data_IF_536336684704
#
_entry.id   IF_536336684704
#
_cell.length_a   1.000
_cell.length_b   1.000
_cell.length_c   1.000
_cell.angle_alpha   90.00
_cell.angle_beta   90.00
_cell.angle_gamma   90.00
#
_symmetry.space_group_name_H-M   'P 1'
#
loop_
_entity.id
_entity.type
_entity.pdbx_description
1 polymer ?
#
# COMPACT_ATOMS: atom_id res chain seq x y z
N UNK A 1 -15.30 74.83 19.40
CA UNK A 1 -13.70 74.45 18.54
C UNK A 1 -13.13 73.14 19.24
N UNK A 2 -12.89 72.29 17.88
CA UNK A 2 -12.67 71.55 16.90
C UNK A 2 -12.61 70.12 17.28
N UNK A 3 -14.09 69.47 16.30
CA UNK A 3 -13.97 68.59 16.27
C UNK A 3 -13.46 68.03 14.87
N UNK A 4 -12.54 68.79 14.32
CA UNK A 4 -12.52 68.70 13.15
C UNK A 4 -11.02 67.89 12.83
N UNK A 5 -10.26 68.05 13.80
CA UNK A 5 -8.50 67.24 13.26
C UNK A 5 -8.74 65.77 13.49
N UNK A 6 -9.52 64.78 13.70
CA UNK A 6 -9.31 63.35 14.45
C UNK A 6 -10.22 62.84 12.86
N UNK A 7 -10.71 63.19 12.03
CA UNK A 7 -11.77 62.79 10.86
C UNK A 7 -10.05 63.21 9.58
N UNK A 8 -8.82 63.13 9.89
CA UNK A 8 -8.12 62.83 8.57
C UNK A 8 -7.04 61.84 9.10
N UNK A 9 -6.76 61.57 10.25
CA UNK A 9 -5.58 60.62 10.55
C UNK A 9 -6.53 58.97 10.46
N UNK A 10 -7.46 58.86 10.46
CA UNK A 10 -8.38 57.80 9.94
C UNK A 10 -8.50 57.60 8.84
N UNK A 11 -8.31 58.76 7.63
CA UNK A 11 -8.36 58.51 6.14
C UNK A 11 -7.51 57.77 5.57
N UNK A 12 -5.88 58.23 6.54
CA UNK A 12 -4.96 57.68 5.75
C UNK A 12 -4.35 56.36 5.40
N UNK A 13 -5.07 55.75 7.73
CA UNK A 13 -4.62 54.25 7.04
C UNK A 13 -5.94 53.48 6.31
N UNK A 14 -6.83 53.80 6.02
CA UNK A 14 -7.86 52.63 5.17
C UNK A 14 -7.37 53.32 3.95
N UNK A 15 -6.59 54.34 3.61
CA UNK A 15 -6.13 54.54 1.76
C UNK A 15 -4.91 53.19 2.02
N UNK A 16 -4.22 53.22 2.38
CA UNK A 16 -2.76 52.41 2.57
C UNK A 16 -3.38 50.94 2.49
N UNK A 17 -4.46 50.13 2.96
CA UNK A 17 -5.19 48.85 2.96
C UNK A 17 -5.89 48.76 1.83
N UNK A 18 -6.48 49.57 0.90
CA UNK A 18 -6.60 49.34 -0.15
C UNK A 18 -5.90 49.80 -1.81
N UNK A 19 -4.79 50.07 -1.59
CA UNK A 19 -3.58 49.67 -2.56
C UNK A 19 -3.22 48.50 -2.69
N UNK A 20 -2.89 47.90 -1.79
CA UNK A 20 -2.16 46.36 -1.91
C UNK A 20 -3.19 45.46 -1.86
N UNK A 21 -4.15 45.00 -2.45
CA UNK A 21 -5.06 44.27 -2.93
C UNK A 21 -5.41 44.09 -4.18
N UNK A 22 -5.02 44.78 -5.23
CA UNK A 22 -5.18 45.02 -6.51
C UNK A 22 -4.30 44.21 -7.32
N UNK A 23 -3.16 43.58 -6.85
CA UNK A 23 -2.42 43.12 -8.10
C UNK A 23 -2.48 41.35 -7.47
N UNK A 24 -2.90 40.78 -6.62
CA UNK A 24 -3.11 39.41 -6.79
C UNK A 24 -4.21 39.06 -7.32
N UNK A 25 -3.87 39.17 -8.73
CA UNK A 25 -4.72 38.38 -9.87
C UNK A 25 -5.52 37.10 -9.32
N UNK A 26 -6.61 36.82 -9.84
CA UNK A 26 -6.95 35.32 -9.18
C UNK A 26 -5.82 34.56 -9.66
N UNK A 27 -5.35 33.73 -8.32
CA UNK A 27 -4.52 32.51 -8.32
C UNK A 27 -5.13 31.90 -8.81
N UNK A 28 -5.04 31.64 -10.58
CA UNK A 28 -5.32 30.39 -11.38
C UNK A 28 -5.23 29.31 -10.66
N UNK A 29 -5.93 28.55 -9.92
CA UNK A 29 -5.82 27.37 -8.99
C UNK A 29 -5.74 26.48 -10.18
N UNK A 30 -3.87 26.19 -9.63
CA UNK A 30 -3.24 25.13 -10.71
C UNK A 30 -3.84 23.99 -11.09
N UNK A 31 -4.15 23.77 -12.56
CA UNK A 31 -5.15 23.11 -12.89
C UNK A 31 -4.72 21.24 -12.31
N UNK A 32 -5.88 21.11 -11.11
CA UNK A 32 -5.74 19.94 -10.41
C UNK A 32 -5.12 19.12 -11.81
N UNK A 33 -4.32 18.36 -10.66
CA UNK A 33 -3.09 17.17 -11.77
C UNK A 33 -4.23 15.98 -12.29
N UNK A 34 -4.03 16.28 -13.72
CA UNK A 34 -4.69 15.09 -14.83
C UNK A 34 -5.13 14.04 -13.64
N UNK A 35 -6.59 13.55 -13.24
CA UNK A 35 -6.76 12.16 -12.81
C UNK A 35 -6.07 11.74 -13.48
N UNK A 36 -5.08 10.50 -12.82
CA UNK A 36 -4.52 9.33 -13.38
C UNK A 36 -5.50 8.47 -13.75
N UNK A 37 -5.69 8.15 -15.09
CA UNK A 37 -7.06 7.49 -15.51
C UNK A 37 -7.17 5.95 -14.41
N UNK A 38 -8.37 5.91 -14.05
CA UNK A 38 -8.43 5.10 -13.05
C UNK A 38 -8.02 3.84 -14.02
N UNK A 39 -7.02 2.47 -13.27
CA UNK A 39 -6.76 1.56 -13.93
C UNK A 39 -7.73 1.00 -14.47
N UNK A 40 -7.68 0.50 -15.52
CA UNK A 40 -8.46 -0.50 -15.86
C UNK A 40 -8.78 -1.97 -14.79
N UNK A 41 -10.13 -1.98 -14.46
CA UNK A 41 -10.18 -3.21 -13.94
C UNK A 41 -9.91 -4.40 -14.31
N UNK A 42 -9.09 -4.84 -15.30
CA UNK A 42 -8.48 -6.14 -15.69
C UNK A 42 -7.90 -6.61 -14.94
N UNK A 43 -7.81 -8.49 -14.66
CA UNK A 43 -7.15 -9.15 -13.80
C UNK A 43 -6.64 -10.09 -14.25
N UNK A 44 -5.55 -9.55 -15.17
CA UNK A 44 -4.81 -10.74 -15.94
C UNK A 44 -3.41 -10.50 -14.52
N UNK A 45 -2.70 -12.17 -14.71
CA UNK A 45 -1.37 -11.90 -14.15
C UNK A 45 -0.33 -10.63 -14.64
N UNK A 46 0.18 -10.17 -13.74
CA UNK A 46 1.30 -8.91 -14.49
C UNK A 46 2.64 -9.83 -15.12
N UNK A 47 3.04 -9.28 -15.78
CA UNK A 47 4.21 -10.06 -16.56
C UNK A 47 5.12 -10.26 -15.90
N UNK A 48 5.67 -11.36 -16.02
CA UNK A 48 6.77 -12.82 -15.18
C UNK A 48 6.05 -13.30 -14.14
N UNK A 49 4.59 -12.98 -13.79
CA UNK A 49 4.03 -13.49 -12.80
C UNK A 49 2.85 -14.75 -13.41
N UNK A 50 2.97 -15.78 -12.79
CA UNK A 50 2.23 -17.24 -13.00
C UNK A 50 2.67 -17.82 -13.92
N UNK A 51 3.97 -18.25 -14.17
CA UNK A 51 4.31 -19.03 -15.26
C UNK A 51 4.56 -20.51 -14.05
N UNK A 52 3.44 -21.66 -14.06
CA UNK A 52 3.33 -22.23 -13.41
C UNK A 52 4.50 -23.90 -13.88
N UNK A 53 5.30 -23.44 -14.83
CA UNK A 53 6.24 -24.31 -15.29
C UNK A 53 7.50 -23.90 -14.63
N UNK A 54 7.59 -22.61 -13.92
CA UNK A 54 8.82 -22.44 -13.11
C UNK A 54 9.37 -22.71 -12.00
N UNK A 55 10.43 -23.22 -12.58
CA UNK A 55 11.44 -23.95 -10.63
C UNK A 55 12.39 -23.31 -10.59
N UNK A 56 12.44 -22.98 -8.61
CA UNK A 56 12.69 -22.41 -8.24
C UNK A 56 14.13 -22.70 -8.62
N UNK A 57 15.01 -21.76 -8.65
CA UNK A 57 16.76 -22.04 -8.36
C UNK A 57 17.45 -21.94 -7.40
N UNK A 58 18.78 -22.56 -7.24
CA UNK A 58 19.51 -22.76 -6.11
C UNK A 58 19.72 -21.20 -5.60
N UNK A 59 19.75 -20.12 -6.46
CA UNK A 59 20.20 -18.97 -6.17
C UNK A 59 18.80 -18.14 -5.39
N UNK A 60 17.62 -18.72 -5.87
CA UNK A 60 16.55 -18.13 -5.27
C UNK A 60 15.31 -19.18 -4.98
N UNK A 61 15.59 -19.84 -4.14
CA UNK A 61 14.91 -21.69 -3.75
C UNK A 61 12.95 -21.20 -3.48
N UNK A 62 12.90 -20.02 -3.02
CA UNK A 62 11.29 -19.87 -2.12
C UNK A 62 11.23 -18.64 -3.56
N UNK A 63 9.70 -19.44 -4.12
CA UNK A 63 8.49 -18.66 -4.82
C UNK A 63 8.44 -17.41 -4.49
N UNK A 64 7.94 -15.89 -5.18
CA UNK A 64 7.55 -15.22 -4.57
C UNK A 64 6.33 -15.01 -4.72
N UNK A 65 5.03 -14.59 -3.35
CA UNK A 65 4.00 -14.73 -3.76
C UNK A 65 3.68 -13.27 -3.62
N UNK A 66 3.03 -12.56 -4.19
CA UNK A 66 2.72 -10.96 -4.60
C UNK A 66 1.29 -10.92 -3.87
N UNK A 67 1.04 -10.36 -2.96
CA UNK A 67 -0.40 -10.00 -2.64
C UNK A 67 -0.65 -8.43 -2.36
N UNK A 68 -1.85 -8.27 -3.45
CA UNK A 68 -2.23 -6.56 -3.34
C UNK A 68 -3.03 -6.02 -2.15
N UNK A 69 -3.18 -4.75 -2.32
CA UNK A 69 -3.94 -4.28 -1.08
C UNK A 69 -5.46 -4.11 -1.33
N UNK A 70 -6.13 -3.48 -0.49
CA UNK A 70 -7.16 -3.19 -0.21
C UNK A 70 -8.13 -2.54 -1.78
N UNK A 71 -9.11 -3.03 -2.12
CA UNK A 71 -9.50 -2.73 -3.49
C UNK A 71 -8.85 -3.08 -4.56
N UNK A 72 -7.53 -3.29 -4.65
CA UNK A 72 -6.61 -3.70 -5.41
C UNK A 72 -6.65 -5.23 -6.31
N UNK A 73 -5.93 -5.42 -7.33
CA UNK A 73 -5.98 -6.76 -7.89
C UNK A 73 -4.65 -7.35 -8.31
N UNK A 74 -4.40 -8.34 -8.30
CA UNK A 74 -2.88 -8.72 -9.01
C UNK A 74 -2.11 -8.00 -10.00
N UNK A 75 -2.96 -7.40 -11.11
CA UNK A 75 -2.74 -6.79 -12.19
C UNK A 75 -1.98 -5.39 -12.36
N UNK A 76 -3.17 -4.51 -11.35
CA UNK A 76 -2.87 -3.28 -11.14
C UNK A 76 -1.95 -2.77 -9.80
N UNK A 77 -1.65 -3.86 -8.88
CA UNK A 77 -0.94 -3.63 -8.04
C UNK A 77 0.91 -3.94 -8.16
N UNK A 78 0.79 -4.81 -9.14
CA UNK A 78 2.23 -5.57 -9.01
C UNK A 78 2.94 -5.92 -11.00
N UNK A 79 2.08 -4.45 -11.76
CA UNK A 79 2.68 -4.25 -12.85
C UNK A 79 4.03 -3.61 -12.88
N UNK A 80 4.71 -3.22 -11.74
CA UNK A 80 6.47 -2.55 -11.87
C UNK A 80 7.16 -3.78 -11.03
N UNK A 81 6.91 -4.45 -9.76
CA UNK A 81 7.91 -4.98 -9.09
C UNK A 81 7.91 -6.68 -9.42
N UNK A 82 6.50 -7.01 -10.05
CA UNK A 82 6.94 -8.55 -10.91
C UNK A 82 7.79 -8.51 -12.08
N UNK A 83 7.44 -7.90 -13.10
CA UNK A 83 8.33 -8.23 -14.17
C UNK A 83 9.60 -8.45 -13.59
N UNK A 84 10.45 -6.82 -12.66
CA UNK A 84 11.59 -7.02 -12.08
C UNK A 84 11.86 -7.82 -11.23
N UNK A 85 11.11 -8.70 -10.61
CA UNK A 85 11.74 -9.20 -9.58
C UNK A 85 11.71 -11.11 -10.77
N UNK A 86 10.87 -11.28 -11.60
CA UNK A 86 11.25 -12.61 -12.86
C UNK A 86 12.28 -12.27 -13.69
N UNK A 87 12.59 -10.94 -13.95
CA UNK A 87 13.92 -10.20 -14.68
C UNK A 87 15.14 -10.84 -13.96
N UNK A 88 15.32 -10.77 -12.44
CA UNK A 88 16.20 -11.30 -11.40
C UNK A 88 15.98 -12.49 -11.35
N UNK A 89 15.22 -13.74 -12.13
CA UNK A 89 15.27 -15.00 -12.01
C UNK A 89 14.31 -15.31 -10.81
N UNK A 90 13.58 -14.46 -10.25
CA UNK A 90 12.41 -15.27 -9.24
C UNK A 90 11.54 -15.96 -9.92
N UNK A 91 10.84 -17.20 -9.28
CA UNK A 91 9.31 -17.72 -9.90
C UNK A 91 8.28 -16.76 -9.23
N UNK A 92 8.05 -15.55 -9.79
CA UNK A 92 6.86 -14.96 -9.06
C UNK A 92 5.37 -15.72 -9.45
N UNK A 93 4.79 -15.60 -8.48
CA UNK A 93 3.32 -15.82 -8.18
C UNK A 93 2.65 -14.79 -8.04
N UNK A 94 1.04 -14.09 -8.68
CA UNK A 94 0.09 -13.49 -7.81
C UNK A 94 -1.14 -14.26 -8.06
N UNK A 95 -1.94 -13.50 -6.80
CA UNK A 95 -3.55 -14.03 -7.03
C UNK A 95 -4.18 -12.36 -6.82
N UNK A 96 -5.34 -12.62 -6.92
CA UNK A 96 -6.62 -11.56 -6.67
C UNK A 96 -7.47 -12.21 -5.47
N UNK A 97 -7.46 -11.91 -4.09
CA UNK A 97 -8.43 -12.65 -2.96
C UNK A 97 -9.11 -11.66 -2.74
N UNK A 98 -9.46 -12.41 -2.20
CA UNK A 98 -11.28 -11.48 -1.00
C UNK A 98 -11.89 -10.33 -1.97
N UNK A 99 -12.39 -11.15 -3.31
CA UNK A 99 -13.46 -10.51 -4.06
C UNK A 99 -14.66 -9.95 -3.23
N UNK A 100 -15.54 -9.59 -3.00
CA UNK A 100 -16.86 -9.38 -2.57
C UNK A 100 -17.82 -9.44 -3.81
N UNK A 101 -18.92 -11.29 -3.37
CA UNK A 101 -19.74 -11.55 -4.25
C UNK A 101 -21.27 -10.25 -4.40
N UNK A 102 -21.06 -9.45 -3.30
CA UNK A 102 -21.85 -8.37 -3.41
C UNK A 102 -21.53 -7.52 -4.47
N UNK A 103 -20.10 -7.64 -4.70
CA UNK A 103 -19.91 -5.87 -5.79
C UNK A 103 -20.28 -6.09 -7.21
N UNK A 104 -21.05 -5.33 -8.29
CA UNK A 104 -21.46 -5.15 -9.15
C UNK A 104 -19.91 -4.61 -10.05
N UNK A 105 -19.96 -5.75 -11.79
CA UNK A 105 -19.21 -5.42 -12.74
C UNK A 105 -18.93 -3.64 -12.20
N UNK A 106 -17.68 -3.17 -12.67
CA UNK A 106 -16.45 -3.79 -13.06
C UNK A 106 -15.90 -3.53 -11.74
N UNK A 107 -16.46 -3.38 -10.84
CA UNK A 107 -15.71 -3.48 -9.15
C UNK A 107 -15.76 -5.28 -8.75
N UNK A 108 -16.49 -6.34 -8.98
CA UNK A 108 -16.38 -7.09 -9.09
C UNK A 108 -14.92 -7.74 -9.27
N UNK A 109 -14.27 -7.12 -10.23
CA UNK A 109 -12.81 -7.35 -10.39
C UNK A 109 -11.73 -7.40 -9.18
N UNK A 110 -11.98 -6.35 -8.49
CA UNK A 110 -11.51 -5.80 -7.20
C UNK A 110 -11.62 -6.62 -6.08
N UNK A 111 -10.01 -6.61 -5.07
CA UNK A 111 -9.97 -7.75 -4.58
C UNK A 111 -9.69 -7.26 -2.63
N UNK A 112 -9.39 -7.54 -2.38
CA UNK A 112 -8.93 -7.41 -0.90
C UNK A 112 -10.37 -6.99 0.14
N UNK A 113 -11.66 -7.31 -0.34
CA UNK A 113 -13.24 -6.83 0.26
C UNK A 113 -13.37 -7.43 1.25
N UNK A 114 -13.74 -8.50 0.80
CA UNK A 114 -14.15 -9.99 1.81
C UNK A 114 -13.39 -9.99 2.82
N UNK A 115 -13.78 -10.62 3.96
CA UNK A 115 -13.11 -10.39 5.33
C UNK A 115 -11.81 -11.27 5.27
N UNK A 116 -11.20 -10.63 5.84
CA UNK A 116 -9.40 -11.08 5.90
C UNK A 116 -9.51 -12.80 6.59
N UNK A 117 -9.82 -13.37 6.96
CA UNK A 117 -9.93 -14.22 7.17
C UNK A 117 -10.17 -15.40 6.71
N UNK A 118 -11.45 -15.20 5.74
CA UNK A 118 -11.93 -15.91 4.11
C UNK A 118 -10.71 -15.72 3.21
N UNK A 119 -10.13 -14.69 3.27
CA UNK A 119 -9.25 -14.25 1.93
C UNK A 119 -7.79 -15.03 2.47
N UNK A 120 -7.37 -14.80 3.64
CA UNK A 120 -6.36 -15.93 4.33
C UNK A 120 -6.34 -17.19 3.92
N UNK A 121 -7.05 -18.15 3.99
CA UNK A 121 -7.88 -19.54 3.51
C UNK A 121 -7.41 -19.43 1.67
N UNK A 122 -8.38 -18.33 1.24
CA UNK A 122 -7.97 -18.45 -0.46
C UNK A 122 -6.67 -18.24 -0.59
N UNK A 123 -5.72 -17.97 0.25
CA UNK A 123 -4.12 -17.47 0.02
C UNK A 123 -3.21 -18.51 0.29
N UNK A 124 -3.99 -19.46 1.26
CA UNK A 124 -3.57 -21.04 1.45
C UNK A 124 -3.52 -21.82 0.60
N UNK A 125 -4.65 -22.04 0.18
CA UNK A 125 -4.95 -22.76 -1.29
C UNK A 125 -3.82 -22.28 -2.55
N UNK A 126 -4.07 -21.13 -2.48
CA UNK A 126 -3.03 -20.73 -3.39
C UNK A 126 -1.35 -20.86 -3.50
N UNK A 127 -1.19 -20.80 -2.17
CA UNK A 127 0.38 -21.10 -1.63
C UNK A 127 0.50 -22.97 -1.84
N UNK A 128 -0.47 -23.67 -1.75
CA UNK A 128 -0.19 -24.79 -1.48
C UNK A 128 0.16 -25.17 -3.04
N UNK A 129 -0.40 -24.45 -3.78
CA UNK A 129 -0.68 -24.90 -5.09
C UNK A 129 0.38 -24.51 -6.07
N UNK A 130 1.07 -23.45 -5.59
CA UNK A 130 3.01 -22.63 -5.73
C UNK A 130 3.59 -23.59 -5.31
N UNK A 131 3.53 -24.28 -4.31
CA UNK A 131 4.15 -25.31 -3.15
C UNK A 131 4.36 -26.44 -4.14
N UNK A 132 2.96 -27.06 -4.58
CA UNK A 132 3.07 -28.41 -5.10
C UNK A 132 4.07 -28.10 -6.71
N UNK A 133 3.44 -27.09 -7.25
CA UNK A 133 3.68 -26.75 -8.86
C UNK A 133 5.69 -26.65 -8.62
N UNK A 134 5.94 -25.91 -7.92
CA UNK A 134 7.65 -25.63 -8.15
C UNK A 134 8.18 -27.07 -6.98
N UNK A 135 7.62 -27.29 -6.21
CA UNK A 135 8.68 -28.64 -5.42
C UNK A 135 8.75 -27.62 -4.44
N UNK A 136 9.06 -26.47 -4.23
CA UNK A 136 9.71 -25.49 -2.95
C UNK A 136 9.15 -25.92 -1.73
N UNK A 137 9.78 -26.11 -0.71
CA UNK A 137 9.15 -26.20 0.80
C UNK A 137 8.73 -24.94 1.50
N UNK A 138 8.72 -23.87 0.98
CA UNK A 138 8.60 -22.47 1.71
C UNK A 138 8.15 -21.40 0.38
N UNK A 139 7.71 -20.29 0.59
CA UNK A 139 7.37 -19.40 0.02
C UNK A 139 8.08 -18.19 0.64
N UNK A 140 8.44 -17.22 0.17
CA UNK A 140 8.36 -15.86 0.50
C UNK A 140 7.43 -14.90 0.05
N UNK A 141 6.89 -14.00 0.82
CA UNK A 141 5.50 -12.83 0.57
C UNK A 141 6.12 -11.78 0.37
N UNK A 142 5.55 -10.93 -0.38
CA UNK A 142 5.54 -9.44 -0.46
C UNK A 142 3.81 -9.18 -0.33
N UNK A 143 3.65 -8.23 0.25
CA UNK A 143 2.23 -7.95 0.27
C UNK A 143 2.42 -6.67 0.49
N UNK A 144 1.27 -5.66 0.06
CA UNK A 144 1.00 -4.27 -0.47
C UNK A 144 -0.28 -3.57 0.81
N UNK A 145 -0.06 -2.73 1.17
CA UNK A 145 -1.43 -2.01 2.33
C UNK A 145 -1.78 -3.15 2.84
N UNK A 146 -3.23 -3.55 3.06
CA UNK A 146 -4.31 -4.87 3.66
C UNK A 146 -3.66 -6.32 2.99
N UNK A 147 -2.54 -5.87 2.04
CA UNK A 147 -1.93 -7.51 1.53
C UNK A 147 -0.90 -7.46 2.56
N UNK A 148 -0.64 -6.62 3.32
CA UNK A 148 0.78 -7.19 4.36
C UNK A 148 -0.39 -7.70 5.42
N UNK A 149 -1.43 -6.93 5.89
CA UNK A 149 -1.65 -7.90 7.20
C UNK A 149 -2.83 -9.22 6.83
N UNK A 150 -3.28 -9.70 5.95
CA UNK A 150 -4.00 -10.70 5.46
C UNK A 150 -3.46 -11.85 5.30
N UNK A 151 -2.07 -11.90 4.73
CA UNK A 151 -1.42 -12.80 4.81
C UNK A 151 -0.70 -13.75 6.79
N UNK A 152 -0.19 -12.50 7.16
CA UNK A 152 0.06 -13.33 8.24
C UNK A 152 -1.18 -13.62 9.52
N UNK A 153 -2.37 -13.03 9.18
CA UNK A 153 -3.59 -14.26 9.26
C UNK A 153 -3.43 -15.01 9.38
N UNK A 154 -3.16 -15.56 7.80
CA UNK A 154 -2.45 -16.84 7.75
C UNK A 154 -1.78 -17.46 8.28
N UNK A 155 -0.52 -17.10 8.02
CA UNK A 155 0.56 -17.30 8.77
C UNK A 155 0.69 -17.73 10.40
N UNK A 156 0.36 -17.08 10.79
CA UNK A 156 -0.05 -16.58 12.44
C UNK A 156 -1.00 -17.65 13.15
N UNK A 157 -2.19 -18.10 12.79
CA UNK A 157 -3.27 -18.75 12.90
C UNK A 157 -3.94 -20.08 12.19
N UNK A 158 -3.35 -20.07 10.51
CA UNK A 158 -3.67 -21.11 9.91
C UNK A 158 -2.65 -21.81 9.48
N UNK A 159 -1.68 -21.84 10.32
CA UNK A 159 -0.46 -23.28 9.81
C UNK A 159 0.33 -22.54 8.87
N UNK A 160 0.46 -21.52 8.65
CA UNK A 160 1.08 -20.97 7.42
C UNK A 160 2.81 -20.76 7.78
N UNK A 161 3.33 -20.65 9.02
CA UNK A 161 4.36 -20.26 10.04
C UNK A 161 5.63 -21.23 9.41
N UNK A 162 5.24 -22.19 8.84
CA UNK A 162 6.15 -23.63 8.35
C UNK A 162 6.27 -23.11 6.99
N UNK A 163 5.36 -22.78 6.14
CA UNK A 163 5.63 -22.52 4.86
C UNK A 163 6.42 -21.07 4.11
N UNK A 164 6.49 -20.31 4.91
CA UNK A 164 6.96 -19.00 4.92
C UNK A 164 8.23 -18.69 5.51
N UNK A 165 9.58 -18.45 4.58
CA UNK A 165 10.67 -17.75 4.70
C UNK A 165 10.75 -16.02 5.28
N UNK A 166 10.44 -15.18 4.43
CA UNK A 166 10.40 -14.03 4.42
C UNK A 166 8.99 -13.32 3.86
N UNK A 167 8.73 -12.23 4.71
CA UNK A 167 7.70 -11.45 4.39
C UNK A 167 7.99 -10.12 4.91
N UNK A 168 7.51 -9.46 3.60
CA UNK A 168 7.92 -8.10 3.36
C UNK A 168 6.78 -7.21 2.72
N UNK A 169 6.68 -6.19 4.11
CA UNK A 169 5.68 -5.67 3.68
C UNK A 169 5.60 -4.30 3.00
N UNK A 170 4.77 -3.59 2.63
CA UNK A 170 4.84 -2.60 2.05
C UNK A 170 3.79 -1.27 2.32
N UNK A 171 3.81 -0.12 2.82
CA UNK A 171 2.96 0.07 3.56
C UNK A 171 2.37 -0.29 4.52
N UNK A 172 2.47 -1.38 5.10
CA UNK A 172 1.71 -1.90 6.62
C UNK A 172 1.00 -1.03 7.19
N UNK A 173 0.17 -2.04 8.01
CA UNK A 173 -0.81 -1.08 9.06
C UNK A 173 -1.38 -1.85 10.11
N UNK A 174 -0.16 -2.29 10.94
CA UNK A 174 -0.67 -3.31 12.01
C UNK A 174 -1.03 -2.71 13.29
N UNK A 175 -1.09 -1.78 13.49
CA UNK A 175 -2.03 -0.89 14.12
C UNK A 175 -3.06 0.05 13.84
N UNK A 176 -3.80 -0.42 12.78
CA UNK A 176 -4.56 0.45 11.68
C UNK A 176 -4.53 1.63 11.42
N UNK A 177 -5.54 2.08 10.54
CA UNK A 177 -5.41 3.87 10.18
C UNK A 177 -6.26 4.00 11.24
N UNK A 178 -6.91 4.97 11.08
CA UNK A 178 -7.89 6.42 11.89
C UNK A 178 -8.61 6.56 10.82
N UNK A 179 -9.74 7.37 11.68
CA UNK A 179 -10.57 8.22 10.48
C UNK A 179 -10.31 8.95 9.78
N UNK A 180 -8.88 9.85 9.69
CA UNK A 180 -8.44 10.42 8.81
C UNK A 180 -8.33 9.79 7.74
N UNK A 181 -7.79 8.60 7.80
CA UNK A 181 -7.26 7.65 6.73
C UNK A 181 -8.86 7.51 5.79
N UNK A 182 -9.72 6.78 6.54
CA UNK A 182 -10.83 6.15 6.39
C UNK A 182 -11.71 7.66 5.55
N UNK A 183 -11.62 8.42 5.94
CA UNK A 183 -12.52 9.89 5.08
C UNK A 183 -10.83 9.87 3.57
N UNK A 184 -10.01 9.82 3.66
CA UNK A 184 -8.90 9.98 2.25
C UNK A 184 -9.66 8.81 1.31
N UNK A 185 -9.59 7.65 2.59
CA UNK A 185 -9.94 5.97 1.15
C UNK A 185 -11.56 6.87 0.78
N UNK A 186 -11.98 7.02 1.51
CA UNK A 186 -13.50 7.14 1.04
C UNK A 186 -13.67 8.39 -0.07
N UNK A 187 -12.62 9.22 -0.03
CA UNK A 187 -12.56 10.41 -1.06
C UNK A 187 -11.98 9.84 -2.38
N UNK A 188 -11.26 8.85 -2.20
CA UNK A 188 -10.05 8.24 -3.17
C UNK A 188 -11.66 7.21 -3.98
N UNK A 189 -12.59 6.58 -3.07
CA UNK A 189 -13.54 5.51 -3.46
C UNK A 189 -14.34 6.46 -4.48
N UNK A 190 -14.65 7.76 -3.75
CA UNK A 190 -15.91 8.84 -4.50
C UNK A 190 -14.92 8.73 -6.25
N UNK A 191 -13.64 9.27 -6.28
CA UNK A 191 -13.30 9.53 -7.92
C UNK A 191 -13.19 8.38 -8.58
N UNK A 192 -12.94 7.01 -8.22
CA UNK A 192 -13.32 5.78 -8.76
C UNK A 192 -14.91 5.16 -8.94
N UNK A 193 -15.85 6.26 -8.83
CA UNK A 193 -16.97 5.51 -8.81
C UNK A 193 -17.89 5.53 -7.58
N UNK A 194 -16.98 5.29 -6.58
CA UNK A 194 -17.88 4.64 -5.19
C UNK A 194 -18.97 5.89 -4.17
N UNK A 195 -19.77 6.09 -4.98
CA UNK A 195 -20.86 7.63 -4.71
C UNK A 195 -21.26 7.72 -3.17
N UNK A 196 -21.30 8.60 -2.19
CA UNK A 196 -21.43 9.14 -0.90
C UNK A 196 -22.51 8.00 -0.44
N UNK A 197 -22.54 7.21 -0.50
CA UNK A 197 -23.40 6.09 0.20
C UNK A 197 -23.03 5.41 1.55
N UNK A 198 -22.07 5.85 1.87
CA UNK A 198 -20.25 5.54 2.35
C UNK A 198 -20.76 4.87 4.10
N UNK A 199 -21.54 5.13 4.76
CA UNK A 199 -21.60 4.79 6.28
C UNK A 199 -22.93 3.29 6.11
N UNK A 200 -23.57 2.59 5.24
CA UNK A 200 -24.92 1.94 5.11
C UNK A 200 -24.60 0.58 3.97
N UNK A 201 -24.23 1.14 3.21
CA UNK A 201 -24.43 0.42 1.78
C UNK A 201 -22.57 -0.33 1.80
N UNK A 202 -21.86 0.17 2.22
CA UNK A 202 -20.75 -0.17 2.30
C UNK A 202 -19.94 -1.52 3.10
N UNK A 203 -20.84 -1.99 4.05
CA UNK A 203 -20.35 -2.60 5.14
C UNK A 203 -20.81 -4.55 4.57
N UNK A 204 -21.68 -4.59 3.62
CA UNK A 204 -21.70 -5.75 3.22
C UNK A 204 -20.52 -5.54 2.01
N UNK A 205 -20.42 -4.77 1.00
CA UNK A 205 -19.77 -4.52 -0.11
C UNK A 205 -18.07 -4.96 0.57
N UNK A 206 -17.78 -4.41 1.52
CA UNK A 206 -16.03 -3.99 2.05
C UNK A 206 -16.22 -4.44 3.67
N UNK A 207 -16.13 -6.30 4.02
CA UNK A 207 -15.50 -6.49 4.95
C UNK A 207 -14.79 -5.94 5.88
N UNK A 208 -13.65 -5.99 5.03
CA UNK A 208 -11.99 -5.65 5.36
C UNK A 208 -11.64 -4.06 5.27
N UNK A 209 -12.65 -3.43 5.30
CA UNK A 209 -12.41 -1.85 5.16
C UNK A 209 -12.73 -1.48 6.51
N UNK A 210 -13.13 -2.58 7.18
CA UNK A 210 -13.38 -1.96 8.45
C UNK A 210 -12.34 -2.60 9.87
N UNK A 211 -11.86 -4.42 9.31
CA UNK A 211 -10.83 -4.74 9.38
C UNK A 211 -9.36 -4.29 9.50
N UNK A 212 -9.20 -3.49 8.40
CA UNK A 212 -8.25 -2.47 8.62
C UNK A 212 -8.18 -1.07 9.76
N UNK A 213 -9.11 -0.94 10.56
CA UNK A 213 -9.31 0.45 11.27
C UNK A 213 -8.53 0.22 12.66
N UNK A 214 -8.21 0.85 13.15
CA UNK A 214 -7.64 0.98 14.46
C UNK A 214 -8.35 0.42 15.67
N UNK A 215 -8.20 -0.48 16.12
CA UNK A 215 -9.16 -1.12 17.43
C UNK A 215 -10.36 -1.93 16.85
N UNK A 216 -9.85 -2.24 15.35
CA UNK A 216 -10.78 -3.50 14.86
C UNK A 216 -10.33 -5.05 15.36
N UNK A 217 -11.41 -5.56 15.68
CA UNK A 217 -11.42 -7.11 16.20
C UNK A 217 -10.54 -7.82 15.41
N UNK A 218 -10.23 -7.91 14.50
CA UNK A 218 -8.67 -8.22 13.22
C UNK A 218 -7.50 -8.10 13.85
N UNK A 219 -7.13 -6.91 14.08
CA UNK A 219 -5.60 -6.06 14.36
C UNK A 219 -6.10 -6.37 15.77
N UNK A 220 -7.03 -6.34 16.75
CA UNK A 220 -6.77 -6.51 18.07
C UNK A 220 -6.41 -8.32 18.07
N UNK A 221 -7.41 -8.77 17.47
CA UNK A 221 -6.94 -10.41 16.90
C UNK A 221 -5.23 -10.73 16.86
N UNK A 222 -5.06 -9.73 15.76
CA UNK A 222 -3.68 -10.35 15.11
C UNK A 222 -2.44 -9.87 16.38
N UNK A 223 -2.36 -9.02 17.11
CA UNK A 223 -1.78 -8.57 18.37
C UNK A 223 -1.64 -8.54 19.16
N UNK A 224 -2.69 -10.30 19.40
CA UNK A 224 -2.37 -10.99 20.74
C UNK A 224 -1.52 -11.78 21.06
N UNK A 225 -1.15 -12.11 22.12
CA UNK A 225 0.41 -13.23 21.82
C UNK A 225 1.53 -12.70 21.91
N UNK A 226 1.31 -11.35 22.37
CA UNK A 226 3.32 -10.22 21.79
C UNK A 226 3.01 -9.92 20.67
N UNK A 227 2.19 -9.45 19.86
CA UNK A 227 2.30 -8.89 18.72
C UNK A 227 1.96 -9.34 17.39
N UNK A 228 2.00 -9.05 16.55
CA UNK A 228 1.38 -9.66 14.73
C UNK A 228 2.91 -10.59 14.26
N UNK A 229 4.39 -10.45 14.69
CA UNK A 229 5.22 -11.44 14.10
C UNK A 229 4.76 -12.96 15.01
N UNK A 230 5.46 -13.91 13.86
CA UNK A 230 5.64 -15.12 14.13
C UNK A 230 7.03 -15.45 13.97
N UNK A 231 7.62 -16.49 15.07
CA UNK A 231 8.91 -17.15 15.05
C UNK A 231 9.33 -18.04 13.67
N UNK A 232 10.02 -17.91 13.40
CA UNK A 232 10.79 -19.00 11.89
C UNK A 232 10.36 -18.32 10.65
N UNK A 233 9.64 -17.15 10.97
CA UNK A 233 9.44 -15.78 9.54
C UNK A 233 10.41 -14.63 9.86
N UNK A 234 11.14 -14.58 8.73
CA UNK A 234 11.93 -13.36 8.53
C UNK A 234 10.91 -11.88 8.08
N UNK A 235 10.54 -10.80 9.14
CA UNK A 235 9.86 -9.56 8.80
C UNK A 235 10.85 -8.84 8.22
N UNK A 236 10.43 -8.25 6.96
CA UNK A 236 11.02 -6.49 6.69
C UNK A 236 9.75 -5.63 6.39
N UNK A 237 9.16 -4.39 6.85
CA UNK A 237 8.26 -3.53 6.50
C UNK A 237 8.91 -2.14 6.21
N UNK A 238 8.76 -1.91 4.93
CA UNK A 238 8.79 -0.83 4.61
C UNK A 238 7.49 0.28 4.40
N UNK A 239 7.58 1.57 4.77
CA UNK A 239 6.83 2.49 5.48
C UNK A 239 7.86 3.78 4.74
N UNK A 240 6.51 4.78 4.07
CA UNK A 240 7.00 5.99 3.92
C UNK A 240 6.18 6.93 4.61
N UNK A 241 6.75 8.48 5.29
CA UNK A 241 6.30 8.94 5.90
C UNK A 241 5.33 9.75 5.42
N UNK A 242 4.69 9.97 3.64
CA UNK A 242 4.11 10.52 3.19
C UNK A 242 2.90 9.53 2.98
N UNK A 243 2.85 8.31 3.88
CA UNK A 243 1.86 7.42 3.66
C UNK A 243 0.26 8.33 4.13
N UNK A 244 -0.83 8.67 3.84
CA UNK A 244 -1.82 9.35 3.66
C UNK A 244 -3.07 8.22 3.94
N UNK A 245 -2.71 7.02 3.50
CA UNK A 245 -3.59 6.25 4.23
C UNK A 245 -3.78 5.63 5.17
N UNK A 246 -2.39 5.47 5.88
CA UNK A 246 -2.00 4.92 7.37
C UNK A 246 -1.27 5.77 7.93
N UNK A 247 -2.29 6.53 9.04
CA UNK A 247 -2.27 7.62 9.68
C UNK A 247 -1.95 7.26 11.27
N UNK A 248 -1.08 7.40 11.91
CA UNK A 248 0.27 7.62 11.38
C UNK A 248 1.23 6.73 10.52
N UNK A 249 1.88 6.66 9.76
CA UNK A 249 2.84 5.89 9.48
C UNK A 249 3.35 4.97 9.61
N UNK A 250 3.31 5.18 11.28
CA UNK A 250 4.22 3.99 12.21
C UNK A 250 3.65 3.45 12.57
N UNK A 251 1.95 2.90 12.19
CA UNK A 251 1.28 1.98 12.36
C UNK A 251 1.86 0.60 11.54
N UNK A 252 2.59 0.88 10.94
CA UNK A 252 3.41 0.10 9.56
C UNK A 252 4.61 -0.66 10.61
N UNK A 253 5.28 0.29 11.92
CA UNK A 253 6.31 -0.75 12.30
C UNK A 253 5.84 -1.92 12.93
N UNK A 254 6.78 -3.22 13.09
CA UNK A 254 6.65 -4.32 13.47
C UNK A 254 7.90 -4.42 14.37
N UNK A 255 7.37 -5.07 16.06
CA UNK A 255 8.53 -5.46 16.98
C UNK A 255 9.26 -6.61 16.55
N UNK A 256 10.76 -6.79 16.27
CA UNK A 256 11.36 -7.52 15.77
C UNK A 256 11.76 -7.92 14.34
N UNK A 257 11.22 -6.76 13.41
CA UNK A 257 11.01 -7.06 12.26
C UNK A 257 12.16 -5.98 11.81
N UNK A 258 12.94 -6.04 10.31
CA UNK A 258 13.49 -5.27 9.85
C UNK A 258 12.44 -3.75 9.79
N UNK A 259 12.61 -2.73 9.85
CA UNK A 259 11.69 -1.51 9.87
C UNK A 259 12.43 -0.30 9.56
N UNK A 260 12.02 -0.37 8.02
CA UNK A 260 12.85 0.78 6.92
C UNK A 260 11.63 1.95 6.53
N UNK A 261 12.24 3.34 6.91
CA UNK A 261 11.33 4.21 6.66
C UNK A 261 11.99 4.99 5.50
N UNK A 262 11.27 4.39 4.01
CA UNK A 262 12.01 5.19 2.80
C UNK A 262 13.29 6.35 3.13
N UNK A 263 12.46 7.57 3.58
CA UNK A 263 13.04 9.16 4.28
C UNK A 263 14.27 8.72 4.74
N UNK A 264 14.87 7.56 5.68
CA UNK A 264 15.59 8.13 6.15
C UNK A 264 16.94 7.56 5.44
N UNK A 265 16.79 6.35 4.52
CA UNK A 265 18.04 6.13 3.43
C UNK A 265 17.97 6.81 2.42
N UNK A 266 16.69 7.57 1.77
CA UNK A 266 16.51 8.60 0.59
C UNK A 266 15.20 9.93 0.70
N UNK A 267 15.94 10.61 1.60
CA UNK A 267 15.15 11.81 1.71
C UNK A 267 14.44 12.45 0.71
N UNK A 268 14.57 12.43 -0.71
CA UNK A 268 14.52 12.86 -2.08
C UNK A 268 13.19 11.79 -2.16
N UNK A 269 12.97 10.57 -1.88
CA UNK A 269 11.72 9.90 -2.28
C UNK A 269 10.61 10.36 -1.57
N UNK A 270 9.93 10.48 -2.29
CA UNK A 270 8.58 11.37 -2.15
C UNK A 270 7.88 10.29 -2.10
N UNK A 271 7.86 8.90 -2.60
CA UNK A 271 6.23 8.07 -2.50
C UNK A 271 5.70 7.85 -1.78
N UNK A 272 4.31 8.02 -2.21
CA UNK A 272 3.23 7.88 -1.20
C UNK A 272 3.00 6.65 -0.58
N UNK A 273 1.33 6.21 -0.06
CA UNK A 273 0.94 4.97 0.44
C UNK A 273 1.06 4.08 -1.05
N UNK A 274 0.26 4.47 -2.01
CA UNK A 274 0.61 3.74 -3.20
C UNK A 274 1.70 3.83 -4.43
N UNK A 275 1.92 5.06 -4.45
CA UNK A 275 3.81 5.02 -5.22
C UNK A 275 4.66 3.95 -4.59
N UNK A 276 4.95 3.30 -3.33
CA UNK A 276 5.43 2.58 -3.01
C UNK A 276 6.03 1.18 -3.33
N UNK A 277 4.34 1.03 -3.42
CA UNK A 277 4.51 -0.29 -4.00
C UNK A 277 5.11 -0.67 -6.04
N UNK A 278 5.39 1.05 -6.92
CA UNK A 278 6.22 1.27 -8.03
C UNK A 278 7.47 2.06 -7.75
N UNK A 279 7.98 2.04 -6.60
CA UNK A 279 9.13 3.01 -6.48
C UNK A 279 10.42 2.06 -6.41
N UNK A 280 11.43 2.65 -7.45
CA UNK A 280 12.94 2.14 -7.27
C UNK A 280 13.40 1.27 -6.37
N UNK A 281 13.38 2.51 -4.81
CA UNK A 281 13.95 2.14 -3.87
C UNK A 281 14.18 1.06 -3.28
N UNK A 282 11.99 1.24 -3.11
CA UNK A 282 11.18 0.03 -2.43
C UNK A 282 11.69 -1.52 -3.01
N UNK A 283 11.79 -1.45 -4.60
CA UNK A 283 12.37 -2.33 -4.79
C UNK A 283 13.72 -2.77 -4.44
N UNK A 284 15.01 -1.81 -4.04
CA UNK A 284 16.06 -2.21 -3.77
C UNK A 284 15.69 -2.94 -2.39
N UNK A 285 14.70 -2.43 -1.89
CA UNK A 285 14.83 -2.79 -0.40
C UNK A 285 14.17 -4.02 -0.19
N UNK A 286 12.99 -4.52 -1.36
CA UNK A 286 11.90 -5.92 -1.61
C UNK A 286 13.35 -6.64 -1.89
N UNK A 287 14.11 -6.43 -2.78
CA UNK A 287 15.45 -7.41 -3.23
C UNK A 287 16.09 -7.70 -2.14
N UNK A 288 16.38 -7.18 -1.35
CA UNK A 288 17.96 -7.40 -0.47
C UNK A 288 16.84 -8.04 0.96
N UNK A 289 15.57 -7.97 1.01
CA UNK A 289 15.18 -8.48 1.80
C UNK A 289 14.82 -10.07 1.43
N UNK A 290 14.65 -10.05 -0.10
CA UNK A 290 14.47 -11.59 -0.02
C UNK A 290 15.66 -12.12 -0.66
N UNK A 291 16.84 -11.63 -0.73
CA UNK A 291 18.05 -12.29 -1.02
C UNK A 291 18.95 -11.57 0.16
N UNK A 292 19.22 -11.86 1.70
CA UNK A 292 20.30 -11.02 1.67
C UNK A 292 21.40 -11.14 2.21
N UNK A 293 21.96 -12.28 1.45
CA UNK A 293 23.32 -12.94 1.62
C UNK A 293 24.14 -11.88 0.14
N UNK A 294 23.09 -11.53 -0.89
CA UNK A 294 23.68 -10.83 -1.88
C UNK A 294 23.28 -9.02 -1.99
N UNK A 295 22.80 -8.85 -0.73
CA UNK A 295 21.73 -7.39 -0.92
C UNK A 295 22.74 -6.37 -0.93
N UNK A 296 22.36 -5.34 -2.05
CA UNK A 296 23.09 -4.05 -2.00
C UNK A 296 23.00 -2.80 -1.56
N UNK A 297 24.05 -2.23 -1.74
CA UNK A 297 23.51 -0.53 -0.90
C UNK A 297 22.10 -0.14 -1.69
N UNK A 298 21.47 0.55 -0.86
CA UNK A 298 20.35 0.75 -1.51
C UNK A 298 20.83 2.45 -1.96
N UNK A 299 20.29 2.47 -3.75
CA UNK A 299 20.30 3.57 -4.61
C UNK A 299 19.13 4.82 -4.27
N UNK A 300 19.51 5.93 -3.23
CA UNK A 300 18.47 7.05 -3.37
C UNK A 300 18.02 7.20 -5.11
N UNK A 301 16.97 7.57 -5.45
CA UNK A 301 16.35 8.05 -6.82
C UNK A 301 15.19 8.61 -6.49
N UNK A 302 15.30 9.90 -6.93
CA UNK A 302 13.99 11.03 -6.60
C UNK A 302 12.82 10.03 -6.92
N UNK A 303 11.36 10.52 -6.33
CA UNK A 303 10.11 9.48 -6.56
C UNK A 303 8.91 10.29 -6.11
N UNK A 304 8.13 10.72 -7.20
CA UNK A 304 7.14 11.98 -6.61
C UNK A 304 6.76 12.87 -7.95
N UNK A 305 5.44 13.32 -8.02
CA UNK A 305 5.15 14.20 -9.37
C UNK A 305 5.74 14.99 -10.03
N UNK A 306 7.37 15.05 -9.66
CA UNK A 306 7.85 15.90 -10.16
C UNK A 306 9.75 15.57 -10.57
N UNK A 307 9.71 13.88 -10.42
CA UNK A 307 10.63 12.94 -10.86
C UNK A 307 10.30 12.85 -12.16
N UNK A 308 11.89 12.66 -12.76
CA UNK A 308 12.20 12.37 -13.70
C UNK A 308 11.67 10.73 -14.01
N UNK A 309 10.91 10.37 -15.20
CA UNK A 309 10.63 9.05 -15.60
C UNK A 309 11.62 8.82 -15.80
N UNK A 310 12.32 7.63 -15.02
CA UNK A 310 13.40 6.33 -15.04
C UNK A 310 12.85 5.57 -16.18
N UNK A 311 13.75 5.89 -17.22
CA UNK A 311 13.55 5.63 -18.40
C UNK A 311 14.54 3.54 -18.62
#
# INVERSE_FOLDING_TARGET
>A
MDRRRWGAIFSIVLATIVVGVALVGPAQAAPAPAAVPAPALIDPPPPGANDWSCRPSAEHPNPVVLVHGLTGNQANNWGYVSPRLAQRGYCVFSLTYGRSPLAPPPLSQAGGLAPMEESAEELASFVDRVLETTGAEKVDIVGHSEGSLMPNHWVKFLGGAEHVDRYVGLTPLWDGTNTGGLAFLNRSGQQLGLGPAVGTVLDPLCAACRQVLRGSDFLERMSSGGGPRVDGVTYTMIMTRYDELVVPYTSGMMDGADNIVLQEGCPADLAEHVAVAFDPVALQHITNALDPAHAQPVRCLPVGPEAPTAS
#
